data_IF_293465217139
#
_entry.id   IF_293465217139
#
_cell.length_a   1.000
_cell.length_b   1.000
_cell.length_c   1.000
_cell.angle_alpha   90.00
_cell.angle_beta   90.00
_cell.angle_gamma   90.00
#
_symmetry.space_group_name_H-M   'P 1'
#
loop_
_entity.id
_entity.type
_entity.pdbx_description
1 polymer ?
#
# COMPACT_ATOMS: atom_id res chain seq x y z
N UNK A 1 46.74 3.79 -12.77
CA UNK A 1 45.14 3.42 -12.12
C UNK A 1 45.59 2.34 -11.21
N UNK A 2 45.15 3.17 -9.59
CA UNK A 2 45.31 2.31 -8.73
C UNK A 2 43.73 1.63 -8.74
N UNK A 3 43.69 -0.06 -8.56
CA UNK A 3 42.99 -0.72 -8.45
C UNK A 3 41.67 -0.36 -7.35
N UNK A 4 40.65 0.74 -7.41
CA UNK A 4 39.54 0.72 -6.59
C UNK A 4 38.74 0.39 -5.85
N UNK A 5 39.33 -1.29 -6.17
CA UNK A 5 37.55 -2.88 -5.92
C UNK A 5 37.66 -3.11 -5.00
N UNK A 6 38.83 -2.91 -4.19
CA UNK A 6 38.92 -3.54 -2.90
C UNK A 6 39.55 -2.81 -1.40
N UNK A 7 38.87 -1.71 -1.08
CA UNK A 7 39.00 -1.51 0.64
C UNK A 7 37.78 -1.61 1.33
N UNK A 8 37.68 -3.11 1.83
CA UNK A 8 36.50 -2.78 2.45
C UNK A 8 36.56 -1.60 3.66
N UNK A 9 35.97 -1.33 4.31
CA UNK A 9 35.56 -0.39 5.37
C UNK A 9 36.50 -0.89 6.66
N UNK A 10 36.49 -0.47 7.85
CA UNK A 10 37.14 -1.06 8.74
C UNK A 10 35.81 -1.07 9.34
N UNK A 11 36.33 -2.55 10.35
CA UNK A 11 34.83 -3.18 10.67
C UNK A 11 34.68 -2.35 12.10
N UNK A 12 33.44 -1.85 11.38
CA UNK A 12 32.47 -1.41 12.73
C UNK A 12 32.18 0.14 12.15
N UNK A 13 33.43 0.66 10.70
CA UNK A 13 33.06 2.32 10.28
C UNK A 13 31.42 2.43 10.28
N UNK A 14 30.28 2.11 9.88
CA UNK A 14 28.94 2.16 9.91
C UNK A 14 28.45 2.24 11.09
N UNK A 15 29.44 1.85 12.20
CA UNK A 15 28.77 1.87 13.39
C UNK A 15 29.88 3.21 14.37
N UNK A 16 30.61 4.01 13.76
CA UNK A 16 31.08 5.13 14.42
C UNK A 16 29.86 6.41 14.85
N UNK A 17 30.27 7.45 15.98
CA UNK A 17 29.13 8.09 16.13
C UNK A 17 28.87 9.42 14.74
N UNK A 18 30.10 9.64 14.35
CA UNK A 18 29.59 10.74 13.36
C UNK A 18 29.12 9.63 11.85
N UNK A 19 29.55 8.44 11.44
CA UNK A 19 28.49 7.94 10.75
C UNK A 19 27.65 7.47 11.14
N UNK A 20 27.11 7.27 11.43
CA UNK A 20 25.99 6.91 12.14
C UNK A 20 24.71 7.81 12.43
N UNK A 21 25.60 9.48 12.47
CA UNK A 21 24.17 10.35 12.81
C UNK A 21 24.32 10.97 11.24
N UNK A 22 25.30 10.76 10.41
CA UNK A 22 25.16 10.90 8.94
C UNK A 22 23.99 10.59 8.08
N UNK A 23 24.24 9.05 8.67
CA UNK A 23 23.16 7.82 8.27
C UNK A 23 21.55 8.47 9.27
N UNK A 24 21.73 9.00 10.28
CA UNK A 24 20.34 9.24 10.60
C UNK A 24 19.68 10.55 9.94
N UNK A 25 20.50 11.37 9.66
CA UNK A 25 19.92 12.54 9.05
C UNK A 25 20.42 12.48 7.62
N UNK A 26 20.32 11.49 6.85
CA UNK A 26 21.14 11.75 5.52
C UNK A 26 21.38 12.57 4.82
N UNK A 27 22.66 13.13 5.86
CA UNK A 27 23.48 13.77 5.53
C UNK A 27 24.26 13.45 4.24
N UNK A 28 24.73 13.24 3.00
CA UNK A 28 25.41 12.46 2.18
C UNK A 28 26.72 13.24 1.69
N UNK A 29 26.44 14.82 1.79
CA UNK A 29 27.66 15.30 1.57
C UNK A 29 28.98 14.93 3.14
N UNK A 30 28.00 14.55 4.01
CA UNK A 30 29.09 14.58 5.44
C UNK A 30 29.65 12.73 4.74
N UNK A 31 28.78 11.64 4.78
CA UNK A 31 29.01 10.57 4.19
C UNK A 31 30.11 9.80 3.30
N UNK A 32 29.66 11.43 2.39
CA UNK A 32 30.76 11.00 0.86
C UNK A 32 32.77 11.48 1.45
N UNK A 33 32.72 12.47 2.97
CA UNK A 33 33.55 13.34 3.45
C UNK A 33 34.22 12.06 4.50
N UNK A 34 33.44 11.08 4.78
CA UNK A 34 33.65 10.21 6.05
C UNK A 34 34.06 8.54 5.25
N UNK A 35 33.48 8.34 3.98
CA UNK A 35 33.71 7.34 3.47
C UNK A 35 35.18 7.46 2.43
N UNK A 36 35.27 8.79 1.72
CA UNK A 36 36.72 8.94 1.44
C UNK A 36 37.84 9.14 2.66
N UNK A 37 37.50 9.28 3.51
CA UNK A 37 38.85 9.76 4.68
C UNK A 37 39.30 8.03 5.18
N UNK A 38 38.16 7.31 4.90
CA UNK A 38 38.18 5.61 5.64
C UNK A 38 38.71 4.83 4.72
N UNK A 39 38.82 5.59 3.11
CA UNK A 39 39.15 4.62 2.04
C UNK A 39 40.59 5.21 1.91
N UNK A 40 41.36 6.83 2.38
CA UNK A 40 42.31 7.87 2.09
C UNK A 40 42.18 7.91 1.01
N UNK A 41 40.71 8.47 0.30
CA UNK A 41 40.97 8.97 -1.27
C UNK A 41 40.86 10.55 -1.46
N UNK A 42 41.37 10.94 -2.28
CA UNK A 42 41.62 12.19 -2.66
C UNK A 42 40.31 12.83 -3.11
N UNK A 43 40.06 14.33 -3.40
CA UNK A 43 38.50 14.27 -3.92
C UNK A 43 38.68 14.17 -5.49
N UNK A 44 39.80 13.77 -5.82
CA UNK A 44 39.63 13.16 -7.20
C UNK A 44 39.14 11.96 -7.46
N UNK A 45 39.90 11.02 -6.11
CA UNK A 45 39.25 9.28 -6.29
C UNK A 45 37.58 9.47 -5.69
N UNK A 46 36.82 10.45 -5.05
CA UNK A 46 35.96 10.14 -4.59
C UNK A 46 34.85 10.76 -6.33
N UNK A 47 35.28 11.57 -6.68
CA UNK A 47 34.43 12.18 -7.76
C UNK A 47 34.75 11.20 -8.92
N UNK A 48 35.99 10.67 -8.80
CA UNK A 48 35.69 9.55 -10.33
C UNK A 48 34.88 7.86 -9.61
N UNK A 49 34.64 7.12 -8.56
CA UNK A 49 34.03 6.44 -8.22
C UNK A 49 32.81 6.92 -8.48
N UNK A 50 32.44 8.49 -7.85
CA UNK A 50 30.88 7.99 -7.99
C UNK A 50 30.09 9.16 -9.95
N UNK A 51 31.13 8.46 -10.39
CA UNK A 51 31.07 9.25 -12.11
C UNK A 51 30.92 10.93 -12.17
N UNK A 52 31.46 11.79 -11.83
CA UNK A 52 31.41 13.27 -10.89
C UNK A 52 32.71 13.85 -11.54
N UNK A 53 33.20 15.08 -11.33
CA UNK A 53 34.38 16.09 -11.30
C UNK A 53 34.96 16.12 -10.30
N UNK A 54 36.24 16.80 -10.23
CA UNK A 54 36.71 17.07 -8.64
C UNK A 54 35.91 18.39 -8.43
N UNK A 55 36.00 19.51 -9.28
CA UNK A 55 35.35 20.07 -8.84
C UNK A 55 33.77 20.31 -8.21
N UNK A 56 33.40 19.04 -8.75
CA UNK A 56 31.61 18.71 -8.36
C UNK A 56 31.79 18.57 -7.09
N UNK A 57 32.83 17.12 -6.78
CA UNK A 57 33.09 16.82 -5.41
C UNK A 57 33.34 18.11 -4.11
N UNK A 58 34.17 18.83 -4.92
CA UNK A 58 34.46 19.92 -3.54
C UNK A 58 33.62 20.89 -3.37
N UNK A 59 32.69 20.91 -4.21
CA UNK A 59 31.40 22.22 -3.89
C UNK A 59 29.93 21.80 -3.15
N UNK A 60 29.87 20.25 -3.33
CA UNK A 60 28.92 19.10 -2.82
C UNK A 60 29.51 19.01 -1.59
N UNK A 61 31.00 18.86 -1.30
CA UNK A 61 31.52 18.86 -0.03
C UNK A 61 31.74 19.83 0.93
N UNK A 62 31.49 21.05 0.15
CA UNK A 62 31.56 22.25 1.60
C UNK A 62 30.00 22.97 1.18
N UNK A 63 29.02 22.20 1.39
CA UNK A 63 27.56 22.80 1.08
C UNK A 63 27.08 23.43 -0.04
N UNK A 64 27.97 23.76 -1.38
CA UNK A 64 27.78 24.93 -1.93
C UNK A 64 26.50 24.20 -2.92
N UNK A 65 26.46 22.96 -3.23
CA UNK A 65 25.73 22.37 -4.02
C UNK A 65 24.83 21.72 -3.61
N UNK A 66 23.16 21.72 -3.62
CA UNK A 66 22.23 20.35 -3.59
C UNK A 66 22.09 19.81 -4.37
N UNK A 67 21.98 18.31 -3.81
CA UNK A 67 22.12 17.36 -4.38
C UNK A 67 20.48 16.88 -4.88
N UNK A 68 20.34 16.72 -6.05
CA UNK A 68 19.12 15.73 -6.66
C UNK A 68 18.76 14.44 -5.88
N UNK A 69 17.23 13.96 -6.00
CA UNK A 69 16.91 12.57 -5.72
C UNK A 69 17.89 11.33 -6.31
N UNK A 70 18.04 11.73 -7.88
CA UNK A 70 18.76 10.90 -8.62
C UNK A 70 20.36 10.98 -8.26
N UNK A 71 20.73 12.44 -8.04
CA UNK A 71 22.08 11.74 -7.87
C UNK A 71 22.33 10.64 -6.57
N UNK A 72 21.90 11.41 -5.14
CA UNK A 72 22.03 11.08 -4.08
C UNK A 72 21.79 9.12 -4.47
N UNK A 73 20.88 8.72 -4.74
CA UNK A 73 20.69 7.21 -5.20
C UNK A 73 22.33 6.53 -6.28
N UNK A 74 22.62 7.28 -7.24
CA UNK A 74 24.13 6.96 -7.96
C UNK A 74 25.11 6.77 -6.75
N UNK A 75 24.87 7.70 -5.89
CA UNK A 75 26.26 8.10 -5.15
C UNK A 75 26.00 6.92 -3.73
N UNK A 76 24.58 6.72 -3.27
CA UNK A 76 24.50 5.94 -2.49
C UNK A 76 25.11 4.30 -2.98
N UNK A 77 24.71 3.92 -3.96
CA UNK A 77 25.07 2.54 -4.82
C UNK A 77 26.42 2.72 -5.40
N UNK A 78 26.94 3.34 -5.67
CA UNK A 78 28.26 3.95 -5.69
C UNK A 78 29.61 3.66 -5.01
N UNK A 79 29.02 4.37 -4.02
CA UNK A 79 29.75 4.06 -2.35
C UNK A 79 29.71 2.64 -1.48
N UNK A 80 28.56 2.25 -1.86
CA UNK A 80 27.78 0.90 -1.02
C UNK A 80 27.25 1.73 0.12
N UNK A 81 26.76 2.48 0.35
CA UNK A 81 25.85 3.19 1.15
C UNK A 81 24.81 1.95 1.77
N UNK A 82 24.74 1.51 3.07
CA UNK A 82 23.66 0.58 3.34
C UNK A 82 22.74 1.20 3.25
N UNK A 83 21.59 1.24 2.04
CA UNK A 83 21.08 2.25 1.98
C UNK A 83 19.38 1.31 3.01
N UNK A 84 19.40 0.41 4.01
CA UNK A 84 18.65 0.15 5.41
C UNK A 84 19.10 1.02 6.48
N UNK A 85 20.08 1.73 6.11
CA UNK A 85 20.64 2.59 7.40
C UNK A 85 20.15 3.81 7.02
N UNK A 86 20.02 4.36 6.14
CA UNK A 86 19.43 6.20 5.37
C UNK A 86 18.29 6.76 5.88
N UNK A 87 18.10 7.56 7.15
CA UNK A 87 16.46 7.78 7.50
C UNK A 87 16.42 9.41 7.26
N UNK A 88 15.87 8.94 6.01
CA UNK A 88 15.38 10.44 5.08
C UNK A 88 14.39 11.62 6.44
N UNK A 89 15.15 12.60 6.77
CA UNK A 89 14.51 13.38 8.09
C UNK A 89 14.89 14.95 7.41
N UNK A 90 13.94 15.53 7.11
CA UNK A 90 14.09 16.96 6.49
C UNK A 90 15.05 17.63 7.28
N UNK A 91 16.05 18.65 7.57
CA UNK A 91 17.06 19.51 8.79
C UNK A 91 15.64 20.65 9.03
N UNK A 92 15.67 20.80 9.88
CA UNK A 92 15.61 21.64 10.51
C UNK A 92 16.82 21.41 11.92
N UNK A 93 17.53 22.62 12.04
CA UNK A 93 18.71 22.17 12.62
C UNK A 93 18.04 22.97 14.15
N UNK A 94 18.24 21.85 15.25
CA UNK A 94 19.02 22.39 16.91
C UNK A 94 19.43 21.57 17.39
N UNK A 95 20.69 22.18 17.54
CA UNK A 95 21.72 21.29 18.31
C UNK A 95 20.85 20.31 19.98
N UNK A 96 20.92 19.32 19.87
CA UNK A 96 21.18 18.37 21.06
C UNK A 96 22.77 18.51 21.85
N UNK A 97 22.02 18.23 22.63
CA UNK A 97 22.88 17.40 23.46
C UNK A 97 22.15 17.19 25.23
N UNK A 98 21.73 15.66 25.06
CA UNK A 98 21.95 15.34 26.67
C UNK A 98 21.50 13.94 26.63
N UNK A 99 23.19 13.59 26.42
CA UNK A 99 23.51 12.24 26.77
C UNK A 99 24.74 11.69 26.85
N UNK A 100 25.30 12.14 28.24
CA UNK A 100 26.95 11.69 28.57
C UNK A 100 26.69 10.64 29.41
N UNK A 101 26.77 9.32 28.20
CA UNK A 101 26.92 7.66 28.82
C UNK A 101 27.66 7.62 29.80
N UNK A 102 28.18 8.10 30.57
CA UNK A 102 29.63 7.55 31.73
C UNK A 102 28.75 7.52 33.26
N UNK A 103 27.05 7.84 33.66
CA UNK A 103 26.65 8.17 34.85
C UNK A 103 25.50 6.85 35.32
N UNK A 104 25.57 5.85 34.22
CA UNK A 104 25.04 4.79 35.02
C UNK A 104 25.31 4.11 36.13
N UNK A 105 26.43 4.09 37.04
CA UNK A 105 26.71 3.23 37.83
C UNK A 105 26.69 4.22 39.36
N UNK A 106 25.25 4.72 39.44
CA UNK A 106 25.29 5.22 40.47
C UNK A 106 23.88 5.61 40.76
N UNK A 107 22.54 4.98 40.12
CA UNK A 107 21.35 5.20 40.71
C UNK A 107 20.90 3.72 40.93
N UNK A 108 21.10 2.66 41.52
CA UNK A 108 20.78 1.46 42.22
C UNK A 108 19.99 1.83 43.31
N UNK A 109 20.06 2.81 43.70
CA UNK A 109 19.23 2.69 45.25
C UNK A 109 17.68 3.65 45.61
N UNK A 110 17.07 3.86 43.87
CA UNK A 110 16.34 4.53 43.67
C UNK A 110 14.85 3.86 43.17
N UNK A 111 14.80 2.14 43.35
CA UNK A 111 14.40 1.35 42.78
C UNK A 111 12.98 0.73 43.83
N UNK A 112 12.42 1.49 44.84
CA UNK A 112 11.38 1.49 45.56
C UNK A 112 10.22 2.80 45.62
N UNK A 113 10.13 3.67 44.87
CA UNK A 113 9.14 4.48 44.52
C UNK A 113 8.31 3.87 43.43
N UNK A 114 6.88 3.95 43.69
CA UNK A 114 5.93 3.71 42.45
C UNK A 114 6.00 4.78 41.37
N UNK A 115 6.83 4.32 40.28
CA UNK A 115 7.06 5.63 38.97
C UNK A 115 5.57 6.11 38.76
N UNK A 116 5.33 7.18 39.06
CA UNK A 116 4.11 7.92 38.42
C UNK A 116 3.75 7.37 36.96
N UNK A 117 3.04 6.40 36.60
CA UNK A 117 2.76 6.50 34.68
C UNK A 117 2.66 7.93 34.64
N UNK A 118 4.08 8.68 34.04
CA UNK A 118 3.96 9.87 33.19
C UNK A 118 3.29 8.89 31.75
N UNK A 119 2.47 9.47 31.38
CA UNK A 119 1.58 9.47 30.02
C UNK A 119 2.12 10.32 29.92
N UNK A 120 3.10 9.90 28.99
CA UNK A 120 4.17 10.90 27.99
C UNK A 120 2.95 10.91 26.91
N UNK A 121 2.75 12.12 27.01
CA UNK A 121 1.64 12.93 26.08
C UNK A 121 2.13 12.56 24.58
N UNK A 122 0.84 12.20 24.25
CA UNK A 122 1.25 11.78 22.80
C UNK A 122 1.80 12.81 21.85
N UNK A 123 3.33 12.89 21.52
CA UNK A 123 3.72 13.85 20.75
C UNK A 123 3.13 13.71 19.60
N UNK A 124 3.62 15.25 18.99
CA UNK A 124 2.78 16.08 18.20
C UNK A 124 2.72 15.33 16.78
N UNK A 125 4.18 14.08 16.53
CA UNK A 125 4.30 13.56 15.39
C UNK A 125 3.86 11.91 15.47
N UNK A 126 3.17 11.99 16.56
CA UNK A 126 2.36 10.54 16.73
C UNK A 126 1.77 9.69 15.76
N UNK A 127 1.01 11.00 15.01
CA UNK A 127 0.17 10.24 14.36
C UNK A 127 0.43 10.12 12.67
N UNK A 128 2.01 11.05 12.65
CA UNK A 128 2.73 10.82 11.24
C UNK A 128 3.56 9.50 11.40
N UNK A 129 4.10 9.64 12.53
CA UNK A 129 4.63 7.63 12.66
C UNK A 129 3.84 6.67 12.42
N UNK A 130 2.62 6.81 13.06
CA UNK A 130 1.76 5.30 12.87
C UNK A 130 0.96 5.41 11.82
N UNK A 131 0.95 6.60 10.67
CA UNK A 131 0.41 6.65 9.38
C UNK A 131 1.67 6.28 8.67
N UNK A 132 2.90 6.40 8.77
CA UNK A 132 3.75 6.12 8.29
C UNK A 132 3.78 4.51 8.43
N UNK A 133 4.02 3.71 9.59
CA UNK A 133 4.07 2.42 9.89
C UNK A 133 3.13 1.75 9.02
N UNK A 134 1.85 2.39 9.06
CA UNK A 134 0.73 1.45 8.04
C UNK A 134 0.87 1.73 6.76
N UNK A 135 1.61 2.76 6.22
CA UNK A 135 1.86 2.77 5.00
C UNK A 135 3.09 1.41 4.44
N UNK A 136 4.10 1.64 5.23
CA UNK A 136 5.28 0.43 5.10
C UNK A 136 4.81 -0.91 5.16
N UNK A 137 3.42 -1.19 5.76
CA UNK A 137 2.90 -2.62 5.75
C UNK A 137 1.94 -2.80 4.63
N UNK A 138 1.48 -1.71 4.64
CA UNK A 138 0.66 -1.79 3.00
C UNK A 138 1.71 -1.69 1.96
N UNK A 139 2.68 -1.63 2.15
CA UNK A 139 3.69 -2.04 0.61
C UNK A 139 3.66 -3.25 0.83
N UNK A 140 4.55 -4.16 1.95
CA UNK A 140 4.95 -5.42 2.25
C UNK A 140 3.54 -6.39 1.39
N UNK A 141 2.32 -5.85 1.53
CA UNK A 141 1.10 -6.48 1.27
C UNK A 141 1.19 -7.09 -0.17
N UNK A 142 1.87 -6.31 -1.19
CA UNK A 142 2.03 -6.73 -2.35
C UNK A 142 3.33 -7.79 -2.69
N UNK A 143 4.27 -8.18 -1.86
CA UNK A 143 5.42 -9.35 -1.67
C UNK A 143 4.98 -10.55 -0.44
N UNK A 144 3.86 -10.35 0.48
CA UNK A 144 4.22 -11.23 1.50
C UNK A 144 2.72 -11.67 1.73
N UNK A 145 2.44 -12.65 2.29
CA UNK A 145 1.13 -13.44 2.33
C UNK A 145 0.16 -12.73 3.36
N UNK A 146 -0.89 -12.26 3.69
CA UNK A 146 -1.79 -11.74 4.56
C UNK A 146 -1.74 -12.27 5.97
N UNK A 147 -1.31 -13.46 6.18
CA UNK A 147 -1.34 -14.23 6.92
C UNK A 147 0.25 -13.96 8.13
N UNK A 148 0.95 -13.83 7.19
CA UNK A 148 1.50 -12.73 8.17
C UNK A 148 2.49 -11.70 8.53
N UNK A 149 1.32 -11.22 7.48
CA UNK A 149 1.19 -9.51 8.01
C UNK A 149 0.49 -8.95 9.30
N UNK A 150 -1.01 -9.81 9.43
CA UNK A 150 -1.87 -9.30 10.41
C UNK A 150 -1.65 -9.43 11.60
N UNK A 151 -1.24 -10.37 11.77
CA UNK A 151 -0.92 -9.96 13.46
C UNK A 151 0.23 -8.90 14.32
N UNK A 152 0.98 -8.63 13.21
CA UNK A 152 2.19 -7.50 13.12
C UNK A 152 0.92 -6.08 12.88
N UNK A 153 0.11 -5.83 12.04
CA UNK A 153 -0.91 -5.23 11.81
C UNK A 153 -2.04 -4.70 12.86
N UNK A 154 -2.30 -6.12 13.63
CA UNK A 154 -3.50 -5.78 14.75
C UNK A 154 -2.52 -5.04 15.92
N UNK A 155 -1.15 -5.58 15.96
CA UNK A 155 -0.71 -5.16 17.29
C UNK A 155 -0.36 -3.89 17.23
N UNK A 156 -0.37 -3.06 16.16
CA UNK A 156 -0.20 -1.59 15.54
C UNK A 156 -1.28 -0.85 15.80
N UNK A 157 -2.47 -1.32 15.29
CA UNK A 157 -3.92 -0.64 15.63
C UNK A 157 -3.77 -0.74 17.30
N UNK A 158 -3.96 -2.25 17.96
CA UNK A 158 -4.31 -1.56 19.41
C UNK A 158 -3.33 -0.69 19.68
N UNK A 159 -1.92 -0.54 19.75
CA UNK A 159 -0.88 0.86 19.78
C UNK A 159 -1.59 1.91 19.34
N UNK A 160 -2.07 2.15 18.02
CA UNK A 160 -2.38 3.65 17.72
C UNK A 160 -4.06 3.60 18.50
N UNK A 161 -4.69 2.92 18.94
CA UNK A 161 -5.93 2.88 19.66
C UNK A 161 -5.67 3.44 21.05
N UNK A 162 -4.61 3.02 21.59
CA UNK A 162 -4.11 3.40 23.09
C UNK A 162 -3.58 4.49 23.19
N UNK A 163 -2.45 5.13 21.44
CA UNK A 163 -2.06 6.49 21.45
C UNK A 163 -3.76 7.59 21.64
N UNK A 164 -4.49 7.14 21.27
CA UNK A 164 -5.75 7.99 20.37
C UNK A 164 -6.18 8.59 22.27
N UNK A 165 -6.19 7.57 22.78
CA UNK A 165 -6.86 7.55 24.42
C UNK A 165 -6.06 9.00 24.96
N UNK A 166 -4.92 9.00 24.96
CA UNK A 166 -3.90 10.02 25.69
C UNK A 166 -3.46 10.93 25.08
N UNK A 167 -4.44 11.19 23.48
CA UNK A 167 -4.02 11.95 22.41
C UNK A 167 -4.25 13.78 22.85
N UNK A 168 -5.03 13.69 23.76
CA UNK A 168 -5.31 15.25 24.25
C UNK A 168 -5.54 16.53 22.48
N UNK A 169 -4.81 17.22 22.65
CA UNK A 169 -4.91 17.82 21.47
C UNK A 169 -4.47 17.49 19.83
N UNK A 170 -4.38 16.24 20.02
CA UNK A 170 -3.77 15.22 18.82
C UNK A 170 -4.89 14.00 18.27
N UNK A 171 -6.20 14.28 19.38
CA UNK A 171 -6.98 13.60 19.23
C UNK A 171 -7.13 13.02 17.96
N UNK A 172 -8.18 14.23 17.12
CA UNK A 172 -8.04 14.17 15.59
C UNK A 172 -7.32 13.26 14.80
N UNK A 173 -5.73 13.85 14.92
CA UNK A 173 -4.99 13.43 14.24
C UNK A 173 -4.37 11.75 14.10
N UNK A 174 -4.25 11.11 15.24
CA UNK A 174 -4.32 9.76 15.76
C UNK A 174 -5.58 9.76 15.71
N UNK A 175 -6.34 9.96 15.23
CA UNK A 175 -7.65 8.94 15.34
C UNK A 175 -7.69 8.42 13.74
N UNK A 176 -7.06 9.88 12.63
CA UNK A 176 -7.14 9.26 11.23
C UNK A 176 -6.16 8.22 10.87
N UNK A 177 -4.70 8.12 11.89
CA UNK A 177 -3.95 7.12 11.76
C UNK A 177 -4.84 5.47 11.94
N UNK A 178 -4.97 5.89 13.41
CA UNK A 178 -6.25 4.54 13.61
C UNK A 178 -7.35 4.03 12.70
N UNK A 179 -7.71 4.65 11.98
CA UNK A 179 -8.37 4.52 10.91
C UNK A 179 -7.98 4.07 9.65
N UNK A 180 -6.54 4.66 9.46
CA UNK A 180 -6.13 3.82 8.04
C UNK A 180 -5.55 2.39 8.23
N UNK A 181 -5.42 2.06 9.81
CA UNK A 181 -4.26 1.00 10.14
C UNK A 181 -5.80 -0.35 10.33
N UNK A 182 -6.73 0.67 10.79
CA UNK A 182 -8.24 -0.23 11.09
C UNK A 182 -8.29 -0.90 9.28
N UNK A 183 -8.53 -0.04 8.74
CA UNK A 183 -9.03 -0.16 7.23
C UNK A 183 -8.04 -1.23 6.39
N UNK A 184 -6.74 -1.06 6.61
CA UNK A 184 -5.48 -2.16 6.34
C UNK A 184 -5.70 -3.13 7.26
N UNK A 185 -5.97 -3.46 8.45
CA UNK A 185 -6.27 -4.70 9.34
C UNK A 185 -8.09 -5.42 8.34
N UNK A 186 -8.67 -4.60 8.25
CA UNK A 186 -10.12 -4.87 7.22
C UNK A 186 -9.10 -5.51 6.06
N UNK A 187 -8.65 -4.66 5.43
CA UNK A 187 -8.50 -5.35 3.78
C UNK A 187 -7.51 -6.98 4.15
N UNK A 188 -6.79 -6.91 4.65
CA UNK A 188 -5.77 -8.29 5.18
C UNK A 188 -7.24 -9.45 5.53
N UNK A 189 -7.57 -8.87 6.57
CA UNK A 189 -8.82 -10.14 6.66
C UNK A 189 -9.63 -10.15 5.72
N UNK A 190 -9.99 -9.23 4.78
CA UNK A 190 -10.76 -9.78 3.54
C UNK A 190 -9.60 -10.69 2.51
N UNK A 191 -8.42 -10.63 2.67
CA UNK A 191 -7.76 -11.47 1.32
C UNK A 191 -7.68 -13.00 2.00
N UNK A 192 -7.83 -13.15 3.35
CA UNK A 192 -7.70 -14.22 4.40
C UNK A 192 -9.65 -14.36 4.25
N UNK A 193 -10.37 -14.06 3.82
CA UNK A 193 -11.78 -14.60 3.61
C UNK A 193 -12.12 -14.58 5.38
N UNK A 194 -11.50 -13.71 6.04
CA UNK A 194 -12.20 -13.67 7.11
C UNK A 194 -13.33 -12.66 7.43
N UNK A 195 -14.53 -12.72 7.03
CA UNK A 195 -15.38 -11.52 6.36
C UNK A 195 -15.79 -11.19 8.08
N UNK A 196 -15.84 -11.41 8.71
CA UNK A 196 -16.36 -11.25 10.27
C UNK A 196 -15.43 -9.72 10.61
N UNK A 197 -14.21 -10.53 10.70
CA UNK A 197 -13.20 -9.57 11.10
C UNK A 197 -12.97 -8.46 10.38
N UNK A 198 -13.30 -8.52 8.71
CA UNK A 198 -12.87 -7.43 7.58
C UNK A 198 -14.25 -6.53 8.42
N UNK A 199 -15.51 -6.68 8.18
CA UNK A 199 -16.79 -5.73 8.51
C UNK A 199 -16.21 -5.17 9.74
N UNK A 200 -15.65 -6.01 10.82
CA UNK A 200 -15.43 -5.26 12.59
C UNK A 200 -14.59 -4.00 12.08
N UNK A 201 -13.30 -4.41 11.61
CA UNK A 201 -12.24 -3.35 11.05
C UNK A 201 -12.89 -2.63 10.66
N UNK A 202 -13.42 -2.45 9.29
CA UNK A 202 -14.33 -1.43 8.73
C UNK A 202 -14.96 -0.75 9.59
N UNK A 203 -15.45 -0.95 10.39
CA UNK A 203 -16.74 -0.35 11.07
C UNK A 203 -15.89 0.27 12.05
N UNK A 204 -14.87 -0.05 12.31
CA UNK A 204 -14.08 0.58 12.78
C UNK A 204 -13.31 1.78 12.48
N UNK A 205 -12.49 1.67 11.32
CA UNK A 205 -11.85 2.21 10.61
C UNK A 205 -12.85 3.70 9.86
N UNK A 206 -14.28 3.25 9.98
CA UNK A 206 -15.64 4.56 9.85
C UNK A 206 -15.87 5.09 11.12
N UNK A 207 -15.66 4.81 12.13
CA UNK A 207 -15.97 5.30 13.45
C UNK A 207 -14.52 6.30 13.31
N UNK A 208 -13.59 6.01 13.33
CA UNK A 208 -12.34 6.69 13.49
C UNK A 208 -12.42 7.50 13.01
N UNK A 209 -12.40 7.41 11.49
CA UNK A 209 -12.38 8.68 10.85
C UNK A 209 -13.05 9.95 10.72
N UNK A 210 -14.22 9.43 11.35
CA UNK A 210 -15.64 10.79 11.76
C UNK A 210 -15.10 10.57 12.99
N UNK A 211 -13.44 10.11 13.93
CA UNK A 211 -13.49 11.25 15.18
C UNK A 211 -12.20 11.99 14.73
N UNK A 212 -12.17 12.24 13.61
CA UNK A 212 -10.98 12.18 13.26
C UNK A 212 -11.55 13.70 12.81
N UNK A 213 -12.84 13.94 12.46
CA UNK A 213 -13.73 14.93 11.53
C UNK A 213 -13.12 14.86 10.12
N UNK A 214 -12.79 13.81 9.65
CA UNK A 214 -12.56 13.93 8.07
C UNK A 214 -13.71 13.17 7.39
N UNK A 215 -13.90 14.34 7.14
CA UNK A 215 -14.98 13.24 5.96
C UNK A 215 -14.92 12.55 4.54
N UNK A 216 -13.54 12.93 3.84
CA UNK A 216 -13.30 12.26 2.75
C UNK A 216 -12.62 11.16 3.05
N UNK A 217 -11.99 10.63 4.48
CA UNK A 217 -11.56 9.73 5.04
C UNK A 217 -12.65 8.54 5.17
N UNK A 218 -13.87 9.69 6.02
CA UNK A 218 -14.67 8.79 6.62
C UNK A 218 -15.72 8.12 4.97
N UNK A 219 -15.83 8.68 4.19
CA UNK A 219 -16.16 8.21 2.71
C UNK A 219 -15.09 7.34 1.97
N UNK A 220 -14.18 7.35 1.97
CA UNK A 220 -13.42 6.50 1.56
C UNK A 220 -13.04 4.90 2.62
N UNK A 221 -13.31 5.05 4.11
CA UNK A 221 -13.60 4.02 4.49
C UNK A 221 -15.12 3.26 4.32
N UNK A 222 -15.75 4.28 3.84
CA UNK A 222 -17.16 3.85 3.65
C UNK A 222 -17.63 3.26 2.50
N UNK A 223 -16.70 3.65 1.29
CA UNK A 223 -16.52 3.15 0.03
C UNK A 223 -15.89 2.03 0.30
N UNK A 224 -14.57 1.17 1.00
CA UNK A 224 -13.83 0.60 0.89
C UNK A 224 -14.71 -0.83 1.63
N UNK A 225 -15.42 -0.51 2.80
CA UNK A 225 -16.48 -1.68 3.19
C UNK A 225 -17.57 -1.96 2.20
N UNK A 226 -17.89 -0.81 1.08
CA UNK A 226 -19.57 -1.45 0.10
C UNK A 226 -18.81 -2.04 -0.77
N UNK A 227 -17.43 -1.41 -1.25
CA UNK A 227 -16.27 -2.77 -1.98
C UNK A 227 -16.44 -4.35 -1.74
N UNK A 228 -16.32 -4.52 -0.47
CA UNK A 228 -16.08 -5.56 0.70
C UNK A 228 -17.53 -6.32 0.42
N UNK A 229 -18.45 -5.64 0.86
CA UNK A 229 -19.59 -5.95 0.78
C UNK A 229 -20.49 -6.57 -0.64
N UNK A 230 -19.86 -6.02 -1.84
CA UNK A 230 -20.26 -6.06 -3.17
C UNK A 230 -19.33 -7.50 -3.83
N UNK A 231 -18.24 -7.33 -3.59
CA UNK A 231 -17.46 -8.86 -4.06
C UNK A 231 -16.92 -9.73 -2.90
N UNK A 232 -16.43 -9.43 -1.96
CA UNK A 232 -16.42 -10.81 -1.02
C UNK A 232 -17.12 -11.02 -0.43
N UNK A 233 -18.18 -10.63 -0.05
CA UNK A 233 -19.03 -10.72 0.74
C UNK A 233 -20.50 -11.62 0.18
N UNK A 234 -20.65 -10.80 -1.42
CA UNK A 234 -21.65 -11.15 -2.02
C UNK A 234 -23.38 -10.04 -1.74
N UNK A 235 -23.35 -9.21 -0.54
CA UNK A 235 -24.25 -8.68 -1.11
C UNK A 235 -24.45 -7.15 -1.71
N UNK A 236 -24.52 -6.90 -2.90
CA UNK A 236 -24.47 -5.61 -3.92
C UNK A 236 -25.73 -4.48 -3.08
N UNK A 237 -26.39 -5.10 -2.60
CA UNK A 237 -27.49 -4.45 -2.31
C UNK A 237 -27.15 -3.52 -1.24
N UNK A 238 -26.61 -3.78 0.02
CA UNK A 238 -26.15 -3.36 1.71
C UNK A 238 -24.43 -2.43 0.84
N UNK A 239 -24.28 -2.78 -0.53
CA UNK A 239 -23.33 -2.26 -0.53
C UNK A 239 -23.21 -0.57 -1.52
N UNK A 240 -24.85 -0.95 -2.52
CA UNK A 240 -25.20 0.54 -3.01
C UNK A 240 -25.67 1.09 -1.63
N UNK A 241 -26.41 0.91 -0.55
CA UNK A 241 -26.89 1.73 0.37
C UNK A 241 -25.60 2.57 1.00
N UNK A 242 -24.53 1.80 1.42
CA UNK A 242 -23.78 2.50 1.69
C UNK A 242 -22.67 3.65 0.84
N UNK A 243 -22.72 3.21 -0.58
CA UNK A 243 -22.38 3.97 -1.75
C UNK A 243 -22.81 5.33 -1.90
N UNK A 244 -24.38 4.75 -1.56
CA UNK A 244 -25.45 6.52 -1.25
C UNK A 244 -25.20 6.95 -0.09
N UNK A 245 -24.84 6.44 0.98
CA UNK A 245 -24.88 7.31 2.01
C UNK A 245 -23.05 7.70 1.90
N UNK A 246 -22.12 7.45 1.37
CA UNK A 246 -20.88 7.73 1.04
C UNK A 246 -21.28 9.24 0.09
N UNK A 247 -21.75 9.22 -1.19
CA UNK A 247 -22.02 10.54 -1.89
C UNK A 247 -22.63 11.61 -1.00
N UNK A 248 -23.84 11.30 -0.05
CA UNK A 248 -24.31 12.37 0.92
C UNK A 248 -23.26 12.99 1.57
N UNK A 249 -22.10 12.10 2.05
CA UNK A 249 -21.71 12.74 2.67
C UNK A 249 -19.93 13.20 2.58
N UNK A 250 -19.76 12.87 1.19
CA UNK A 250 -18.81 13.71 0.12
C UNK A 250 -18.59 15.31 0.22
N UNK A 251 -18.07 16.20 1.23
CA UNK A 251 -17.79 17.42 1.06
C UNK A 251 -17.44 17.61 -0.31
N UNK A 252 -18.42 18.99 -1.00
CA UNK A 252 -17.85 19.72 -1.83
C UNK A 252 -16.56 19.94 -2.56
N UNK A 253 -15.47 19.92 -1.40
CA UNK A 253 -14.21 19.95 -2.21
C UNK A 253 -13.29 19.33 -1.72
N UNK A 254 -14.49 17.80 -2.02
CA UNK A 254 -12.97 16.21 -2.50
C UNK A 254 -12.90 16.38 -3.54
N UNK A 255 -12.51 17.08 -4.35
CA UNK A 255 -12.76 17.13 -6.29
C UNK A 255 -13.07 15.93 -6.95
N UNK A 256 -12.83 15.64 -7.61
CA UNK A 256 -14.02 14.98 -8.75
C UNK A 256 -13.07 13.36 -8.78
N UNK A 257 -12.48 13.15 -7.63
CA UNK A 257 -11.26 11.39 -7.77
C UNK A 257 -12.55 10.23 -7.03
N UNK A 258 -12.79 11.06 -5.61
CA UNK A 258 -13.84 9.93 -4.75
C UNK A 258 -15.40 9.80 -5.36
N UNK A 259 -15.25 11.12 -6.39
CA UNK A 259 -17.14 10.45 -6.76
C UNK A 259 -16.90 9.66 -8.22
N UNK A 260 -15.81 9.62 -9.12
CA UNK A 260 -15.65 8.80 -9.65
C UNK A 260 -15.22 7.37 -9.20
N UNK A 261 -14.67 7.08 -7.86
CA UNK A 261 -14.77 5.89 -7.58
C UNK A 261 -15.69 5.15 -7.46
N UNK A 262 -16.50 6.10 -6.56
CA UNK A 262 -17.83 5.50 -6.03
C UNK A 262 -18.98 4.87 -7.15
N UNK A 263 -18.75 6.00 -7.89
CA UNK A 263 -19.73 5.79 -9.11
C UNK A 263 -19.30 4.53 -9.73
N UNK A 264 -17.83 4.24 -9.95
CA UNK A 264 -17.63 2.76 -10.73
C UNK A 264 -17.86 1.68 -9.53
N UNK A 265 -17.69 1.63 -8.08
CA UNK A 265 -18.32 0.79 -7.38
C UNK A 265 -19.86 0.74 -7.63
N UNK A 266 -20.59 1.58 -7.64
CA UNK A 266 -21.99 1.43 -7.47
C UNK A 266 -22.33 0.70 -8.62
N UNK A 267 -21.42 0.98 -10.36
CA UNK A 267 -21.62 0.12 -11.23
C UNK A 267 -21.28 -0.97 -11.04
N UNK A 268 -20.23 -0.95 -10.24
CA UNK A 268 -20.16 -3.03 -10.09
C UNK A 268 -21.00 -3.62 -9.05
N UNK A 269 -22.14 -2.38 -8.06
CA UNK A 269 -22.93 -3.36 -7.68
C UNK A 269 -24.24 -3.44 -8.49
N UNK A 270 -24.54 -2.44 -9.51
CA UNK A 270 -25.53 -2.65 -10.34
C UNK A 270 -25.68 -3.81 -11.00
N UNK A 271 -24.30 -4.10 -11.63
CA UNK A 271 -24.33 -5.25 -12.30
C UNK A 271 -23.81 -6.23 -11.64
N UNK A 272 -23.91 -6.42 -10.02
CA UNK A 272 -23.91 -7.69 -9.15
C UNK A 272 -25.24 -8.47 -8.49
N UNK A 273 -25.98 -7.52 -8.50
CA UNK A 273 -27.36 -7.83 -8.24
C UNK A 273 -27.76 -9.09 -8.56
N UNK A 274 -28.61 -10.07 -8.16
CA UNK A 274 -29.21 -11.66 -8.28
C UNK A 274 -30.43 -11.03 -9.90
N UNK A 275 -30.45 -9.58 -10.16
CA UNK A 275 -30.67 -9.40 -11.13
C UNK A 275 -30.44 -7.84 -11.70
N UNK A 276 -29.53 -8.12 -12.61
CA UNK A 276 -28.28 -7.18 -12.77
C UNK A 276 -29.21 -6.11 -13.77
N UNK A 277 -28.71 -4.67 -13.28
CA UNK A 277 -29.30 -3.36 -13.90
C UNK A 277 -28.40 -2.67 -15.03
N UNK A 278 -28.20 -3.32 -16.38
CA UNK A 278 -27.32 -2.74 -16.85
C UNK A 278 -27.35 -1.47 -17.29
N UNK A 279 -28.83 -0.89 -17.17
CA UNK A 279 -29.03 0.87 -17.82
C UNK A 279 -28.11 1.57 -16.29
N UNK A 280 -28.40 1.27 -15.29
CA UNK A 280 -27.73 1.98 -14.04
C UNK A 280 -26.66 1.77 -13.55
N UNK A 281 -25.90 0.49 -14.11
CA UNK A 281 -24.52 0.24 -14.39
C UNK A 281 -23.68 1.03 -15.47
N UNK A 282 -24.75 1.09 -16.56
CA UNK A 282 -23.73 2.23 -17.22
C UNK A 282 -24.25 3.54 -16.97
N UNK A 283 -25.11 4.08 -16.29
CA UNK A 283 -25.57 5.34 -16.07
C UNK A 283 -24.25 5.89 -14.81
N UNK A 284 -23.89 5.03 -14.15
CA UNK A 284 -22.94 4.71 -13.38
C UNK A 284 -21.65 4.86 -14.07
N UNK A 285 -21.22 4.24 -14.62
CA UNK A 285 -19.88 4.42 -15.09
C UNK A 285 -19.59 5.74 -16.38
N UNK A 286 -20.72 6.15 -17.10
CA UNK A 286 -20.57 7.64 -17.62
C UNK A 286 -20.00 8.57 -16.52
N UNK A 287 -20.36 8.84 -15.24
CA UNK A 287 -20.71 9.23 -13.98
C UNK A 287 -19.08 9.09 -13.69
N UNK A 288 -18.68 8.00 -13.59
CA UNK A 288 -17.54 8.25 -13.67
C UNK A 288 -16.47 8.37 -14.44
N UNK A 289 -16.97 8.35 -15.53
CA UNK A 289 -16.22 8.93 -16.65
C UNK A 289 -15.52 10.13 -16.75
N UNK A 290 -16.95 10.98 -16.69
CA UNK A 290 -16.97 12.18 -16.29
C UNK A 290 -16.52 12.82 -15.40
N UNK A 291 -16.48 12.42 -14.08
CA UNK A 291 -15.48 12.73 -13.05
C UNK A 291 -14.59 12.76 -13.07
N UNK A 292 -13.62 11.64 -13.85
CA UNK A 292 -12.24 11.59 -14.34
C UNK A 292 -11.68 12.70 -15.14
N UNK A 293 -12.38 12.75 -16.76
CA UNK A 293 -12.46 13.81 -17.11
C UNK A 293 -12.21 15.45 -16.27
N UNK A 294 -12.48 15.61 -15.59
CA UNK A 294 -12.74 16.99 -14.99
C UNK A 294 -11.31 17.34 -14.13
N UNK A 295 -10.66 16.15 -13.70
CA UNK A 295 -9.23 16.43 -12.97
C UNK A 295 -9.07 17.65 -12.10
N UNK A 296 -8.98 17.85 -10.95
CA UNK A 296 -9.57 18.63 -10.12
C UNK A 296 -8.39 18.85 -9.25
N UNK A 297 -6.88 17.80 -9.68
CA UNK A 297 -6.13 18.17 -8.65
C UNK A 297 -5.45 16.62 -8.20
N UNK A 298 -4.33 16.69 -7.44
CA UNK A 298 -3.94 15.14 -6.66
C UNK A 298 -4.99 14.82 -5.87
N UNK A 299 -4.95 13.20 -5.99
CA UNK A 299 -5.71 13.15 -5.33
C UNK A 299 -5.95 13.01 -3.39
N UNK A 300 -7.10 12.89 -3.24
CA UNK A 300 -6.82 13.55 -1.81
C UNK A 300 -6.42 12.45 -0.68
N UNK A 301 -6.40 11.38 -0.74
CA UNK A 301 -5.78 10.28 -0.13
C UNK A 301 -4.23 9.50 -0.58
N UNK A 302 -3.37 10.22 0.20
CA UNK A 302 -2.02 9.98 -0.14
C UNK A 302 -1.42 8.97 -0.42
N UNK A 303 -2.02 7.93 -0.13
CA UNK A 303 -1.83 6.45 -0.20
C UNK A 303 -2.37 5.72 -1.65
N UNK A 304 -3.78 6.30 -2.25
CA UNK A 304 -4.68 6.13 -2.96
C UNK A 304 -3.76 6.74 -4.47
N UNK A 305 -3.01 5.98 -5.09
CA UNK A 305 -3.17 6.13 -6.43
C UNK A 305 -3.99 7.09 -7.47
N UNK A 306 -3.50 8.09 -8.39
CA UNK A 306 -5.20 8.59 -8.95
C UNK A 306 -5.79 7.97 -9.48
N UNK A 307 -7.15 7.83 -9.56
CA UNK A 307 -7.97 7.12 -10.22
C UNK A 307 -8.18 7.26 -11.62
N UNK A 308 -7.75 6.71 -12.34
CA UNK A 308 -7.78 6.89 -14.11
C UNK A 308 -9.18 6.34 -15.21
N UNK A 309 -8.35 6.41 -16.34
CA UNK A 309 -9.33 5.88 -17.09
C UNK A 309 -9.43 4.41 -17.09
N UNK A 310 -7.46 4.55 -16.65
CA UNK A 310 -7.10 2.84 -17.28
C UNK A 310 -7.55 2.06 -15.99
N UNK A 311 -7.59 2.37 -14.53
CA UNK A 311 -7.99 1.76 -13.54
C UNK A 311 -9.63 1.49 -14.04
N UNK A 312 -10.68 2.64 -14.37
CA UNK A 312 -11.88 2.32 -14.47
C UNK A 312 -11.76 0.90 -15.81
N UNK A 313 -11.36 1.20 -16.59
CA UNK A 313 -11.05 0.11 -17.57
C UNK A 313 -11.03 -1.19 -17.21
N UNK A 314 -10.43 -1.61 -16.15
CA UNK A 314 -10.53 -2.99 -15.17
C UNK A 314 -12.00 -3.27 -14.58
N UNK A 315 -12.56 -1.69 -13.99
CA UNK A 315 -13.70 -2.35 -13.48
C UNK A 315 -14.78 -2.56 -14.23
N UNK A 316 -14.93 -1.62 -15.40
CA UNK A 316 -15.85 -1.83 -16.51
C UNK A 316 -15.38 -3.78 -17.06
N UNK A 317 -14.28 -3.83 -17.16
CA UNK A 317 -14.34 -5.68 -17.74
C UNK A 317 -15.04 -6.41 -16.56
N UNK A 318 -15.20 -5.60 -15.04
CA UNK A 318 -15.82 -6.66 -14.29
C UNK A 318 -17.23 -6.54 -14.28
N UNK A 319 -17.38 -5.79 -14.84
CA UNK A 319 -19.01 -5.25 -15.06
C UNK A 319 -19.51 -6.45 -16.44
N UNK A 320 -18.82 -5.72 -17.00
CA UNK A 320 -19.20 -6.35 -18.27
C UNK A 320 -19.24 -7.97 -18.20
N UNK A 321 -18.30 -8.72 -17.91
CA UNK A 321 -18.35 -10.17 -17.00
C UNK A 321 -19.69 -10.66 -16.62
N UNK A 322 -20.01 -9.62 -15.38
CA UNK A 322 -21.08 -9.98 -14.74
C UNK A 322 -22.64 -9.91 -15.39
N UNK A 323 -22.65 -8.60 -16.68
CA UNK A 323 -23.59 -9.01 -17.18
C UNK A 323 -23.89 -9.48 -18.19
N UNK A 324 -22.96 -10.59 -18.33
CA UNK A 324 -22.97 -11.59 -19.48
C UNK A 324 -22.15 -10.67 -21.32
N UNK A 325 -21.06 -9.91 -20.93
CA UNK A 325 -21.26 -9.07 -22.33
C UNK A 325 -19.78 -9.79 -22.44
N UNK A 326 -19.15 -10.75 -22.83
CA UNK A 326 -17.97 -10.87 -23.04
C UNK A 326 -16.86 -10.33 -23.77
N UNK A 327 -17.21 -9.95 -24.94
CA UNK A 327 -16.70 -9.19 -26.06
C UNK A 327 -16.55 -7.77 -25.42
N UNK A 328 -17.40 -6.95 -24.58
CA UNK A 328 -17.20 -5.66 -23.71
C UNK A 328 -15.86 -5.87 -22.74
N UNK A 329 -16.47 -7.21 -21.82
CA UNK A 329 -15.20 -7.45 -21.01
C UNK A 329 -13.36 -7.44 -21.76
N UNK A 330 -13.71 -8.47 -22.79
CA UNK A 330 -12.54 -8.48 -23.37
C UNK A 330 -11.27 -7.21 -23.40
N UNK A 331 -12.51 -5.93 -24.55
CA UNK A 331 -11.65 -5.40 -24.61
C UNK A 331 -11.79 -4.03 -23.86
N UNK A 332 -12.66 -3.93 -22.34
CA UNK A 332 -11.99 -3.23 -21.40
C UNK A 332 -11.24 -3.54 -20.65
N UNK A 333 -10.91 -5.15 -20.68
CA UNK A 333 -9.41 -5.34 -20.51
C UNK A 333 -7.87 -5.43 -20.60
N UNK A 334 -8.38 -5.08 -22.24
CA UNK A 334 -7.20 -4.80 -23.06
C UNK A 334 -6.62 -3.46 -23.15
N UNK A 335 -7.56 -2.07 -22.95
CA UNK A 335 -7.51 -1.02 -22.65
C UNK A 335 -6.85 -1.05 -20.95
N UNK A 336 -6.87 -2.16 -19.69
CA UNK A 336 -6.28 -2.20 -18.94
C UNK A 336 -5.08 -2.42 -19.18
N UNK A 337 -4.31 -2.87 -19.70
CA UNK A 337 -2.79 -3.52 -20.03
C UNK A 337 -2.12 -2.65 -20.22
N UNK A 338 -2.40 -1.61 -20.81
CA UNK A 338 -0.90 -0.75 -21.13
C UNK A 338 -0.16 0.44 -19.80
N UNK A 339 -0.52 -0.09 -18.73
CA UNK A 339 0.07 0.70 -17.05
C UNK A 339 0.95 -0.21 -15.95
N UNK A 340 1.73 0.20 -15.18
CA UNK A 340 2.04 -0.50 -14.53
C UNK A 340 1.19 -1.44 -13.36
N UNK A 341 1.71 -2.92 -13.88
CA UNK A 341 0.91 -3.86 -13.51
C UNK A 341 0.73 -3.92 -12.25
N UNK A 342 -0.52 -4.28 -11.33
CA UNK A 342 -1.09 -4.16 -10.04
C UNK A 342 -0.22 -5.06 -9.43
N UNK A 343 -0.27 -5.11 -7.96
CA UNK A 343 0.12 -6.18 -7.36
C UNK A 343 -0.36 -7.65 -7.38
N UNK A 344 0.46 -8.32 -7.30
CA UNK A 344 0.18 -9.97 -8.24
C UNK A 344 -1.37 -10.12 -7.76
N UNK A 345 -1.72 -9.85 -6.47
CA UNK A 345 -3.06 -10.71 -5.94
C UNK A 345 -4.15 -9.52 -6.91
N UNK A 346 -4.04 -8.81 -6.35
CA UNK A 346 -4.84 -8.08 -7.46
C UNK A 346 -4.95 -8.26 -9.18
N UNK A 347 -3.63 -8.18 -9.53
CA UNK A 347 -3.76 -8.59 -10.91
C UNK A 347 -4.06 -10.01 -10.91
N UNK A 348 -4.46 -11.07 -10.32
CA UNK A 348 -4.90 -12.58 -10.50
C UNK A 348 -6.86 -12.52 -9.96
N UNK A 349 -6.85 -11.74 -9.03
CA UNK A 349 -8.81 -11.45 -9.22
C UNK A 349 -9.16 -11.02 -10.42
N UNK A 350 -8.74 -10.48 -11.44
CA UNK A 350 -8.29 -9.71 -12.67
C UNK A 350 -8.36 -10.62 -13.71
N UNK A 351 -7.39 -11.54 -13.76
CA UNK A 351 -7.30 -12.38 -14.14
C UNK A 351 -8.66 -13.89 -14.26
N UNK A 352 -8.84 -13.92 -13.47
CA UNK A 352 -10.21 -14.63 -12.71
C UNK A 352 -11.29 -13.94 -13.61
N UNK A 353 -10.91 -12.55 -13.60
CA UNK A 353 -12.74 -11.92 -14.47
C UNK A 353 -12.73 -12.50 -15.84
N UNK A 354 -11.51 -12.44 -16.57
CA UNK A 354 -11.03 -12.40 -17.81
C UNK A 354 -11.18 -13.73 -18.00
N UNK A 355 -10.70 -15.07 -17.11
CA UNK A 355 -10.67 -16.21 -17.55
C UNK A 355 -12.66 -16.41 -17.68
N UNK A 356 -12.90 -15.89 -16.95
CA UNK A 356 -14.82 -15.80 -17.08
C UNK A 356 -15.56 -15.44 -18.29
N UNK A 357 -14.85 -14.42 -18.59
CA UNK A 357 -15.08 -13.73 -20.01
C UNK A 357 -14.64 -14.68 -21.17
N UNK A 358 -13.71 -15.55 -21.07
CA UNK A 358 -12.92 -16.64 -22.40
C UNK A 358 -14.04 -17.51 -21.99
N UNK A 359 -14.37 -18.26 -20.99
CA UNK A 359 -15.36 -19.39 -21.33
C UNK A 359 -16.43 -19.04 -21.97
N UNK A 360 -17.05 -17.33 -21.09
CA UNK A 360 -18.50 -17.46 -22.25
C UNK A 360 -18.26 -17.08 -23.70
N UNK A 361 -17.55 -16.46 -24.24
CA UNK A 361 -16.99 -17.55 -25.93
C UNK A 361 -16.45 -18.24 -26.48
N UNK A 362 -16.31 -19.52 -25.06
CA UNK A 362 -16.19 -20.59 -25.79
C UNK A 362 -14.67 -20.88 -25.65
N UNK A 363 -14.26 -20.23 -25.20
CA UNK A 363 -12.51 -19.86 -25.69
C UNK A 363 -11.54 -21.11 -24.26
N UNK A 364 -12.22 -22.00 -24.07
CA UNK A 364 -12.40 -23.35 -22.86
C UNK A 364 -10.82 -23.15 -22.31
N UNK A 365 -9.62 -23.59 -23.37
CA UNK A 365 -8.71 -23.79 -22.61
C UNK A 365 -7.73 -22.42 -22.28
N UNK A 366 -7.84 -21.37 -23.18
CA UNK A 366 -7.52 -20.11 -22.93
C UNK A 366 -8.06 -19.60 -21.36
N UNK A 367 -9.31 -19.73 -21.13
CA UNK A 367 -10.26 -19.33 -19.71
C UNK A 367 -9.47 -19.96 -18.75
N UNK A 368 -9.25 -21.82 -18.98
CA UNK A 368 -8.45 -22.71 -18.19
C UNK A 368 -7.13 -22.11 -17.75
N UNK A 369 -6.50 -21.72 -18.89
CA UNK A 369 -4.79 -21.53 -18.51
C UNK A 369 -4.75 -20.15 -17.72
N UNK A 370 -5.64 -19.53 -17.79
CA UNK A 370 -6.04 -17.65 -16.90
C UNK A 370 -6.08 -17.76 -15.71
N UNK A 371 -7.20 -18.89 -15.42
CA UNK A 371 -7.42 -19.56 -14.30
C UNK A 371 -6.63 -19.96 -13.25
N UNK A 372 -5.86 -21.18 -13.76
CA UNK A 372 -4.68 -21.47 -13.35
C UNK A 372 -3.64 -20.71 -12.96
N UNK A 373 -2.90 -19.64 -13.94
CA UNK A 373 -2.09 -18.93 -13.46
C UNK A 373 -2.80 -17.88 -12.36
N UNK A 374 -3.84 -17.64 -12.40
CA UNK A 374 -4.56 -16.61 -11.22
C UNK A 374 -4.18 -17.68 -9.47
N UNK A 375 -4.66 -18.68 -9.82
CA UNK A 375 -4.56 -20.01 -8.83
C UNK A 375 -3.81 -20.28 -8.13
N UNK A 376 -2.45 -20.25 -9.03
CA UNK A 376 -1.28 -20.44 -8.47
C UNK A 376 -0.56 -19.12 -8.08
N UNK A 377 -0.99 -17.77 -7.91
CA UNK A 377 -0.78 -16.43 -7.77
C UNK A 377 -1.84 -16.53 -6.21
N UNK A 378 -2.64 -17.38 -6.02
CA UNK A 378 -4.13 -17.52 -4.82
C UNK A 378 -3.08 -18.08 -3.69
N UNK A 379 -2.17 -19.12 -4.41
CA UNK A 379 -1.51 -20.41 -3.11
C UNK A 379 -0.12 -20.14 -2.73
N UNK A 380 0.45 -19.04 -4.08
CA UNK A 380 1.57 -18.99 -3.71
C UNK A 380 1.69 -17.44 -2.66
N UNK A 381 0.74 -16.49 -2.81
CA UNK A 381 0.53 -15.45 -1.51
C UNK A 381 -0.49 -15.86 -0.68
N UNK A 382 -1.08 -17.24 -0.35
CA UNK A 382 -1.83 -17.33 0.70
C UNK A 382 -3.26 -16.76 0.49
N UNK A 383 -3.71 -16.14 -0.63
CA UNK A 383 -4.92 -15.33 -0.56
C UNK A 383 -5.99 -16.59 -0.68
N UNK A 384 -6.64 -16.61 0.34
CA UNK A 384 -8.10 -17.19 0.30
C UNK A 384 -8.90 -17.08 -0.70
N UNK A 385 -9.48 -15.10 -0.97
CA UNK A 385 -10.03 -14.71 -1.37
C UNK A 385 -9.96 -15.11 -3.18
N UNK A 386 -8.48 -14.99 -3.35
CA UNK A 386 -8.02 -15.94 -5.19
C UNK A 386 -8.64 -17.44 -5.15
N UNK A 387 -8.37 -18.35 -4.22
CA UNK A 387 -8.95 -19.26 -4.15
C UNK A 387 -9.62 -19.79 -4.39
N UNK A 388 -10.91 -19.20 -3.61
CA UNK A 388 -12.27 -18.98 -3.80
C UNK A 388 -13.19 -18.39 -4.75
N UNK A 389 -12.33 -17.63 -5.54
CA UNK A 389 -12.94 -17.43 -6.91
C UNK A 389 -12.75 -18.21 -7.67
N UNK A 390 -11.60 -18.89 -7.67
CA UNK A 390 -10.89 -19.84 -8.39
C UNK A 390 -11.70 -20.98 -8.33
N UNK A 391 -12.61 -21.38 -7.41
CA UNK A 391 -13.47 -22.49 -7.26
C UNK A 391 -14.89 -22.20 -7.57
N UNK A 392 -15.08 -20.70 -7.75
CA UNK A 392 -16.52 -20.01 -8.38
C UNK A 392 -16.47 -20.16 -9.56
N UNK A 393 -15.48 -19.74 -9.81
CA UNK A 393 -14.81 -19.97 -11.61
C UNK A 393 -14.96 -21.32 -12.00
N UNK A 394 -14.92 -22.32 -11.75
CA UNK A 394 -14.44 -23.71 -11.64
C UNK A 394 -16.47 -24.11 -11.48
N UNK A 395 -16.89 -23.99 -10.58
CA UNK A 395 -18.47 -24.19 -10.74
C UNK A 395 -19.55 -23.99 -11.45
N UNK A 396 -19.12 -22.70 -11.53
CA UNK A 396 -19.77 -22.12 -12.74
C UNK A 396 -19.52 -22.08 -13.86
N UNK A 397 -18.31 -22.79 -14.26
CA UNK A 397 -18.09 -22.95 -15.59
C UNK A 397 -17.71 -25.07 -15.80
N UNK A 398 -18.57 -25.43 -16.31
CA UNK A 398 -18.88 -27.03 -16.83
C UNK A 398 -18.08 -27.48 -18.12
N UNK A 399 -17.09 -27.39 -18.25
CA UNK A 399 -16.62 -27.39 -19.91
C UNK A 399 -16.30 -28.59 -20.10
N UNK A 400 -16.30 -28.84 -21.36
CA UNK A 400 -15.30 -30.16 -21.30
C UNK A 400 -14.58 -30.90 -21.27
N UNK A 401 -14.14 -32.28 -20.24
CA UNK A 401 -12.75 -32.08 -19.97
C UNK A 401 -11.66 -32.34 -21.13
N UNK A 402 -10.79 -31.13 -20.86
CA UNK A 402 -9.51 -30.78 -21.34
C UNK A 402 -8.17 -31.18 -20.30
N UNK A 403 -6.78 -31.28 -20.84
CA UNK A 403 -5.63 -31.42 -20.38
C UNK A 403 -5.67 -30.32 -19.04
N UNK A 404 -6.02 -29.12 -20.02
CA UNK A 404 -5.71 -27.89 -19.10
C UNK A 404 -6.73 -27.97 -18.04
N UNK A 405 -8.02 -28.45 -18.47
CA UNK A 405 -9.30 -28.22 -17.14
C UNK A 405 -8.50 -29.58 -15.98
N UNK A 406 -7.83 -30.42 -16.41
CA UNK A 406 -7.76 -31.31 -15.65
C UNK A 406 -6.33 -30.65 -14.34
N UNK A 407 -5.60 -30.35 -15.12
CA UNK A 407 -4.16 -29.44 -13.97
C UNK A 407 -4.86 -28.44 -13.44
N UNK A 408 -5.61 -27.50 -13.83
CA UNK A 408 -6.62 -26.74 -13.14
C UNK A 408 -7.40 -27.56 -11.70
N UNK A 409 -7.81 -28.79 -12.50
CA UNK A 409 -8.32 -29.30 -11.59
C UNK A 409 -7.87 -30.35 -10.22
N UNK A 410 -6.75 -30.30 -10.50
CA UNK A 410 -5.46 -31.30 -10.26
C UNK A 410 -5.00 -29.83 -9.08
N UNK A 411 -4.06 -28.89 -9.70
CA UNK A 411 -4.01 -27.84 -8.49
C UNK A 411 -5.26 -26.94 -7.81
N UNK A 412 -6.63 -27.34 -7.78
CA UNK A 412 -7.55 -26.67 -7.12
C UNK A 412 -7.32 -27.70 -6.01
N UNK A 413 -7.54 -28.90 -6.28
CA UNK A 413 -7.30 -30.13 -5.20
C UNK A 413 -6.58 -29.97 -3.97
N UNK A 414 -5.40 -29.50 -4.75
CA UNK A 414 -4.24 -29.23 -3.35
C UNK A 414 -4.65 -28.16 -2.70
N UNK A 415 -5.41 -27.06 -2.83
CA UNK A 415 -5.83 -26.40 -1.88
C UNK A 415 -7.17 -26.77 -0.49
N UNK A 416 -7.09 -28.24 -1.05
CA UNK A 416 -8.28 -28.10 0.10
C UNK A 416 -7.61 -29.14 0.83
N UNK A 417 -6.21 -29.68 1.32
CA UNK A 417 -5.58 -29.92 2.04
C UNK A 417 -4.82 -28.82 3.25
#
# INVERSE_FOLDING_TARGET
MRNLDSMDEPLGFWSTPTVSQALATCDVPALMDEIRKARGWSQTDLAEAVGYTQSWASKVLRGETSLTLAQVRIIIRRLGIPAELLRFGDHQTDEEDPTNRRQFGKLATLALLPSPRTSLATGENTAADLTAITGSQRRLDASFCSRDLIDGVRSHLELAVRAHRTAGPHAPAVAAAVSEAAGFAAWLSMDMLDLGSARTYYRQAITAAKLAKNDVLAVYMTGSLAAFEIDAAGDPLLGLAMIDKARRTLPPTAGSTPTAWLASLEALAHASTPHPDEHAATQAIRTAEHAIARTDGPPPWPWVYPFDLTKLARIRASIAVRLGQPSEAARAFGESLPTAQPAPKQAALTTLEVATAACQRGETDEAFTLALDALNTGITYGSERIIRQARQFRYSNAPTTTPTVTRFDDRLRTTLL
#
